data_IF_878273800215
#
_entry.id   IF_878273800215
#
_cell.length_a   1.000
_cell.length_b   1.000
_cell.length_c   1.000
_cell.angle_alpha   90.00
_cell.angle_beta   90.00
_cell.angle_gamma   90.00
#
_symmetry.space_group_name_H-M   'P 1'
#
loop_
_entity.id
_entity.type
_entity.pdbx_description
1 polymer ?
#
# COMPACT_ATOMS: atom_id res chain seq x y z
N UNK A 1 42.80 63.81 -0.55
CA UNK A 1 43.61 62.34 -0.79
C UNK A 1 42.56 61.49 -0.16
N UNK A 2 41.95 60.99 -0.94
CA UNK A 2 41.17 59.43 -0.33
C UNK A 2 40.58 58.80 -1.74
N UNK A 3 41.67 57.67 -2.21
CA UNK A 3 41.17 56.62 -3.19
C UNK A 3 40.36 55.63 -2.31
N UNK A 4 39.13 55.92 -2.98
CA UNK A 4 38.21 54.78 -2.04
C UNK A 4 38.72 53.36 -2.84
N UNK A 5 38.96 52.12 -2.51
CA UNK A 5 39.45 50.71 -3.14
C UNK A 5 38.29 50.26 -3.57
N UNK A 6 37.98 50.04 -4.98
CA UNK A 6 36.80 49.54 -5.39
C UNK A 6 36.58 48.23 -5.39
N UNK A 7 37.11 47.13 -4.55
CA UNK A 7 37.60 45.78 -4.44
C UNK A 7 36.50 45.32 -3.35
N UNK A 8 36.13 46.37 -2.17
CA UNK A 8 34.98 45.67 -1.49
C UNK A 8 33.43 45.48 -1.55
N UNK A 9 32.87 46.31 -2.69
CA UNK A 9 31.30 45.99 -3.37
C UNK A 9 31.65 44.54 -3.42
N UNK A 10 32.57 44.45 -4.91
CA UNK A 10 31.83 42.50 -5.58
C UNK A 10 32.36 41.75 -4.47
N UNK A 11 33.18 42.27 -3.18
CA UNK A 11 33.33 40.93 -2.30
C UNK A 11 31.75 40.67 -1.51
N UNK A 12 31.23 41.81 -1.57
CA UNK A 12 30.41 41.78 -0.51
C UNK A 12 29.08 41.27 -1.46
N UNK A 13 28.52 41.61 -2.67
CA UNK A 13 27.82 41.23 -3.56
C UNK A 13 27.89 39.69 -3.89
N UNK A 14 28.99 38.83 -3.86
CA UNK A 14 29.24 37.69 -4.13
C UNK A 14 29.01 37.13 -2.79
N UNK A 15 29.46 37.15 -1.14
CA UNK A 15 28.87 36.98 0.01
C UNK A 15 27.27 36.92 0.05
N UNK A 16 26.64 38.08 -0.24
CA UNK A 16 25.23 38.21 -0.20
C UNK A 16 24.34 37.09 -1.05
N UNK A 17 24.97 36.82 -2.28
CA UNK A 17 24.46 35.66 -3.25
C UNK A 17 24.24 34.32 -2.69
N UNK A 18 25.73 34.11 -2.17
CA UNK A 18 25.79 32.49 -1.26
C UNK A 18 25.24 32.72 0.04
N UNK A 19 24.39 33.77 0.90
CA UNK A 19 23.69 33.49 1.84
C UNK A 19 22.74 33.95 1.43
N UNK A 20 22.15 34.07 0.68
CA UNK A 20 20.72 34.34 -0.33
C UNK A 20 20.46 33.64 -0.80
N UNK A 21 20.91 32.24 -1.39
CA UNK A 21 20.39 31.03 -1.81
C UNK A 21 20.09 29.94 -0.87
N UNK A 22 20.71 30.06 0.43
CA UNK A 22 20.32 29.17 1.31
C UNK A 22 18.69 29.09 2.06
N UNK A 23 18.12 30.44 1.94
CA UNK A 23 16.85 30.27 2.74
C UNK A 23 15.68 29.91 2.02
N UNK A 24 15.89 28.90 1.02
CA UNK A 24 14.74 28.33 -0.21
C UNK A 24 14.71 26.75 0.24
N UNK A 25 15.58 26.44 0.95
CA UNK A 25 15.81 25.23 1.01
C UNK A 25 14.86 24.33 2.24
N UNK A 26 14.42 24.89 3.61
CA UNK A 26 13.61 25.04 4.41
C UNK A 26 11.63 25.14 4.39
N UNK A 27 11.43 24.57 2.99
CA UNK A 27 10.42 24.75 3.15
C UNK A 27 9.83 23.92 4.02
N UNK A 28 9.16 23.91 5.15
CA UNK A 28 8.24 23.34 5.91
C UNK A 28 7.54 22.14 5.89
N UNK A 29 7.35 21.99 4.90
CA UNK A 29 6.70 20.96 4.02
C UNK A 29 7.21 19.71 3.49
N UNK A 30 8.57 19.82 2.82
CA UNK A 30 9.34 18.82 2.17
C UNK A 30 10.79 18.35 2.96
N UNK A 31 11.08 18.85 4.12
CA UNK A 31 12.77 18.51 4.51
C UNK A 31 13.06 17.72 5.38
N UNK A 32 11.94 17.71 6.79
CA UNK A 32 12.65 17.58 7.97
C UNK A 32 12.42 15.92 8.21
N UNK A 33 11.62 15.19 7.69
CA UNK A 33 11.24 13.73 7.91
C UNK A 33 11.93 12.88 6.88
N UNK A 34 12.33 13.22 5.99
CA UNK A 34 13.05 12.42 5.00
C UNK A 34 14.25 12.01 5.29
N UNK A 35 15.13 12.43 6.21
CA UNK A 35 16.26 12.00 7.20
C UNK A 35 15.92 10.86 7.84
N UNK A 36 15.00 10.18 7.98
CA UNK A 36 14.21 9.30 8.65
C UNK A 36 13.99 8.45 7.57
N UNK A 37 14.45 7.35 7.17
CA UNK A 37 14.20 6.28 5.89
C UNK A 37 12.96 5.40 7.04
N UNK A 38 12.14 5.66 7.62
CA UNK A 38 11.28 5.37 7.89
C UNK A 38 9.76 5.70 7.52
N UNK A 39 9.45 4.67 6.43
CA UNK A 39 7.97 4.46 5.78
C UNK A 39 7.05 5.59 5.34
N UNK A 40 7.60 6.39 4.22
CA UNK A 40 6.99 7.71 3.49
C UNK A 40 5.20 6.23 3.36
N UNK A 41 4.25 6.68 4.43
CA UNK A 41 2.91 5.91 3.58
C UNK A 41 2.06 6.50 2.73
N UNK A 42 2.60 6.55 1.45
CA UNK A 42 2.12 7.07 0.38
C UNK A 42 2.26 6.49 -1.01
N UNK A 43 3.39 5.18 -0.78
CA UNK A 43 3.36 4.27 -1.67
C UNK A 43 2.22 3.24 -1.09
N UNK A 44 0.77 3.35 -1.72
CA UNK A 44 -0.28 2.67 -1.82
C UNK A 44 0.79 0.93 -1.68
N UNK A 45 0.38 0.08 -1.50
CA UNK A 45 1.02 -1.26 -1.96
C UNK A 45 0.35 -1.12 -3.05
N UNK A 46 1.35 -1.24 -4.38
CA UNK A 46 1.29 -1.46 -5.17
C UNK A 46 1.78 -3.00 -6.03
N UNK A 47 0.46 -3.63 -6.29
CA UNK A 47 0.05 -4.97 -7.41
C UNK A 47 0.65 -4.74 -8.36
N UNK A 48 2.06 -5.28 -9.10
CA UNK A 48 2.40 -5.62 -9.96
C UNK A 48 1.48 -5.53 -11.57
N UNK A 49 0.30 -6.18 -11.17
CA UNK A 49 -1.17 -5.96 -11.65
C UNK A 49 -2.13 -5.84 -10.54
N UNK A 50 -3.26 -4.96 -11.24
CA UNK A 50 -4.62 -5.39 -10.41
C UNK A 50 -4.82 -6.80 -10.79
N UNK A 51 -5.69 -7.36 -9.42
CA UNK A 51 -5.99 -8.85 -9.59
C UNK A 51 -7.20 -9.15 -10.25
N UNK A 52 -7.43 -9.77 -11.05
CA UNK A 52 -8.76 -10.74 -11.14
C UNK A 52 -9.99 -10.17 -10.60
N UNK A 53 -11.02 -9.44 -10.52
CA UNK A 53 -12.27 -9.01 -9.73
C UNK A 53 -11.96 -7.84 -8.74
N UNK A 54 -10.82 -7.33 -9.03
CA UNK A 54 -10.74 -5.70 -8.65
C UNK A 54 -11.79 -4.37 -8.89
N UNK A 55 -11.74 -4.29 -9.90
CA UNK A 55 -12.96 -3.76 -10.65
C UNK A 55 -14.28 -4.22 -10.77
N UNK A 56 -14.73 -4.73 -9.27
CA UNK A 56 -15.67 -5.53 -9.44
C UNK A 56 -16.38 -5.70 -8.11
N UNK A 57 -17.07 -6.67 -8.09
CA UNK A 57 -17.88 -6.81 -6.43
C UNK A 57 -17.01 -7.28 -5.75
N UNK A 58 -16.03 -7.83 -5.87
CA UNK A 58 -14.75 -8.95 -5.48
C UNK A 58 -13.58 -8.05 -5.01
N UNK A 59 -13.71 -6.78 -4.96
CA UNK A 59 -12.94 -5.85 -5.02
C UNK A 59 -12.09 -5.89 -3.66
N UNK A 60 -12.98 -5.65 -2.77
CA UNK A 60 -12.71 -6.19 -1.29
C UNK A 60 -11.99 -7.46 -0.83
N UNK A 61 -12.49 -8.68 -2.06
CA UNK A 61 -11.73 -10.16 -1.29
C UNK A 61 -10.56 -9.98 -2.29
N UNK A 62 -10.47 -9.52 -2.89
CA UNK A 62 -9.12 -9.45 -3.94
C UNK A 62 -7.84 -9.43 -2.49
N UNK A 63 -8.01 -8.30 -2.24
CA UNK A 63 -7.31 -8.30 -1.17
C UNK A 63 -6.72 -9.29 -0.14
N UNK A 64 -7.38 -10.13 0.12
CA UNK A 64 -7.50 -11.26 0.97
C UNK A 64 -7.15 -12.59 0.27
N UNK A 65 -8.00 -12.77 -1.04
CA UNK A 65 -7.83 -13.91 -1.38
C UNK A 65 -7.74 -13.63 -2.63
N UNK A 66 -7.21 -14.79 -3.48
CA UNK A 66 -7.22 -15.21 -5.08
C UNK A 66 -8.15 -15.70 -5.35
N UNK A 67 -8.61 -15.39 -6.82
CA UNK A 67 -10.08 -15.82 -7.35
C UNK A 67 -9.23 -16.61 -8.47
N UNK A 68 -8.54 -16.84 -9.48
CA UNK A 68 -7.37 -17.48 -10.10
C UNK A 68 -7.34 -19.10 -9.95
N UNK A 69 -7.66 -19.62 -10.55
CA UNK A 69 -7.45 -21.19 -11.00
C UNK A 69 -6.26 -21.69 -10.67
N UNK A 70 -5.80 -22.41 -9.38
CA UNK A 70 -4.55 -22.88 -9.09
C UNK A 70 -3.13 -21.64 -8.59
N UNK A 71 -3.55 -20.70 -8.02
CA UNK A 71 -3.09 -19.49 -7.67
C UNK A 71 -3.00 -20.25 -6.43
N UNK A 72 -1.50 -19.71 -5.44
CA UNK A 72 -1.62 -20.07 -4.34
C UNK A 72 -2.57 -19.34 -3.05
N UNK A 73 -2.54 -19.60 -1.90
CA UNK A 73 -3.64 -18.57 -0.80
C UNK A 73 -2.85 -17.40 -0.49
N UNK A 74 -3.40 -16.38 -0.03
CA UNK A 74 -2.73 -14.98 0.42
C UNK A 74 -2.96 -14.97 1.70
N UNK A 75 -3.66 -13.87 2.40
CA UNK A 75 -3.98 -14.11 3.47
C UNK A 75 -4.91 -15.03 3.48
N UNK A 76 -6.17 -14.84 3.11
CA UNK A 76 -7.35 -15.97 3.11
C UNK A 76 -6.83 -17.28 1.56
N UNK A 77 -7.38 -18.11 1.79
CA UNK A 77 -7.48 -19.62 0.87
C UNK A 77 -7.98 -19.07 -0.62
N UNK A 78 -6.94 -19.31 -1.46
CA UNK A 78 -7.87 -19.26 -3.04
C UNK A 78 -9.62 -19.84 -2.96
N UNK A 79 -10.33 -19.10 -3.38
CA UNK A 79 -12.05 -18.97 -3.50
C UNK A 79 -11.89 -19.47 -4.95
N UNK A 80 -11.12 -19.88 -5.87
CA UNK A 80 -11.74 -20.33 -7.23
C UNK A 80 -12.69 -21.69 -7.04
N UNK A 81 -13.75 -21.47 -7.47
CA UNK A 81 -14.46 -22.64 -7.67
C UNK A 81 -15.19 -22.95 -5.81
N UNK A 82 -15.56 -22.04 -5.06
CA UNK A 82 -15.44 -21.83 -4.08
C UNK A 82 -17.20 -22.31 -3.43
N UNK A 83 -18.05 -22.09 -4.79
CA UNK A 83 -19.52 -22.51 -4.81
C UNK A 83 -19.22 -24.34 -5.02
N UNK A 84 -20.53 -24.46 -3.86
CA UNK A 84 -20.45 -26.31 -3.80
C UNK A 84 -18.97 -26.71 -3.31
N UNK A 85 -18.05 -26.07 -3.20
CA UNK A 85 -16.78 -26.73 -2.55
C UNK A 85 -17.30 -26.90 -0.65
N UNK A 86 -16.06 -27.42 -0.64
CA UNK A 86 -16.37 -27.89 1.31
C UNK A 86 -15.77 -27.19 2.18
N UNK A 87 -16.62 -26.78 3.37
CA UNK A 87 -16.32 -25.39 4.05
C UNK A 87 -15.09 -25.76 4.56
N UNK A 88 -13.89 -24.80 5.07
CA UNK A 88 -13.14 -25.13 5.30
C UNK A 88 -12.11 -26.40 4.97
N UNK A 89 -12.21 -26.51 3.46
CA UNK A 89 -11.52 -27.67 2.53
C UNK A 89 -10.34 -27.40 1.88
N UNK A 90 -10.04 -26.23 1.88
CA UNK A 90 -8.72 -25.79 1.16
C UNK A 90 -7.70 -26.46 1.51
N UNK A 91 -6.66 -27.39 1.05
CA UNK A 91 -5.63 -28.26 1.58
C UNK A 91 -4.16 -27.40 2.01
N UNK A 92 -3.82 -27.71 3.17
CA UNK A 92 -2.95 -26.50 3.66
C UNK A 92 -3.09 -25.06 3.87
N UNK A 93 -3.89 -24.88 4.22
CA UNK A 93 -4.33 -23.63 5.11
C UNK A 93 -4.88 -23.73 6.05
N UNK A 94 -4.72 -22.98 7.18
CA UNK A 94 -5.30 -23.05 8.71
C UNK A 94 -6.42 -22.03 8.53
N UNK A 95 -7.73 -22.74 8.98
CA UNK A 95 -8.98 -21.88 8.99
C UNK A 95 -9.13 -22.47 10.70
N UNK A 96 -9.94 -21.32 11.04
CA UNK A 96 -10.34 -21.07 12.16
C UNK A 96 -11.26 -22.56 12.46
N UNK A 97 -11.13 -22.94 13.68
CA UNK A 97 -12.41 -23.84 14.66
C UNK A 97 -13.64 -23.84 13.69
N UNK A 98 -14.18 -22.77 14.10
CA UNK A 98 -15.67 -22.49 13.28
C UNK A 98 -15.87 -23.02 11.99
N UNK A 99 -14.65 -22.46 10.62
CA UNK A 99 -14.88 -23.30 9.99
C UNK A 99 -14.31 -24.47 9.34
N UNK A 100 -13.33 -24.95 9.94
CA UNK A 100 -13.41 -26.11 10.21
C UNK A 100 -13.96 -26.86 10.26
N UNK A 101 -15.02 -26.57 11.21
CA UNK A 101 -15.99 -27.91 12.16
C UNK A 101 -17.11 -27.61 11.56
N UNK A 102 -17.66 -26.67 10.58
CA UNK A 102 -18.48 -25.88 9.96
C UNK A 102 -19.17 -27.52 9.01
N UNK A 103 -18.86 -28.30 8.29
CA UNK A 103 -19.20 -28.96 7.54
C UNK A 103 -20.01 -28.84 6.42
N UNK A 104 -20.35 -29.71 5.22
CA UNK A 104 -20.83 -29.43 4.57
C UNK A 104 -19.94 -28.39 3.03
N UNK A 105 -21.14 -27.92 1.90
CA UNK A 105 -20.67 -27.52 1.34
C UNK A 105 -20.98 -26.18 1.19
N UNK A 106 -20.20 -25.14 0.28
CA UNK A 106 -20.57 -23.51 0.36
C UNK A 106 -21.77 -23.03 -0.33
N UNK A 107 -22.99 -23.49 -0.39
CA UNK A 107 -24.68 -23.35 -1.56
C UNK A 107 -24.14 -21.81 -1.81
N UNK A 108 -25.09 -21.66 -3.12
CA UNK A 108 -25.17 -20.07 -2.99
C UNK A 108 -25.70 -19.03 -1.75
N UNK A 109 -26.95 -19.53 -1.30
CA UNK A 109 -27.46 -19.26 -0.06
C UNK A 109 -27.11 -19.04 1.15
N UNK A 110 -25.72 -20.07 1.10
CA UNK A 110 -24.54 -20.23 2.19
C UNK A 110 -24.08 -19.05 2.08
N UNK A 111 -23.12 -18.80 1.11
CA UNK A 111 -22.36 -17.44 0.20
C UNK A 111 -22.93 -16.53 1.02
N UNK A 112 -24.78 -16.07 0.36
CA UNK A 112 -25.31 -14.98 0.96
C UNK A 112 -24.91 -14.46 2.08
N UNK A 113 -25.73 -15.54 3.03
CA UNK A 113 -25.85 -15.36 4.18
C UNK A 113 -24.32 -15.17 5.12
N UNK A 114 -23.43 -15.82 4.65
CA UNK A 114 -21.88 -15.49 5.30
C UNK A 114 -21.71 -13.99 4.73
N UNK A 115 -21.81 -13.80 3.80
CA UNK A 115 -21.01 -12.50 3.22
C UNK A 115 -21.79 -11.61 3.50
N UNK A 116 -23.04 -11.37 4.15
CA UNK A 116 -23.64 -10.15 5.09
C UNK A 116 -23.26 -9.74 6.05
N UNK A 117 -22.46 -10.65 7.04
CA UNK A 117 -21.42 -10.41 7.76
C UNK A 117 -20.14 -11.09 8.00
N UNK A 118 -19.18 -11.45 7.56
CA UNK A 118 -18.06 -12.72 7.16
C UNK A 118 -17.39 -12.66 8.16
#
# INVERSE_FOLDING_TARGET
>A
MSRVPKQPLLAIALALLVLGGSLWVIDPSDGLFSLFPGASAKESYQYANKPMGWNGPAGQCVVCHNLEKGDSYRIGPNLWGIVDAPKGGSKGFGYSHALATAGGTWTKQDLDRYLANP
#
